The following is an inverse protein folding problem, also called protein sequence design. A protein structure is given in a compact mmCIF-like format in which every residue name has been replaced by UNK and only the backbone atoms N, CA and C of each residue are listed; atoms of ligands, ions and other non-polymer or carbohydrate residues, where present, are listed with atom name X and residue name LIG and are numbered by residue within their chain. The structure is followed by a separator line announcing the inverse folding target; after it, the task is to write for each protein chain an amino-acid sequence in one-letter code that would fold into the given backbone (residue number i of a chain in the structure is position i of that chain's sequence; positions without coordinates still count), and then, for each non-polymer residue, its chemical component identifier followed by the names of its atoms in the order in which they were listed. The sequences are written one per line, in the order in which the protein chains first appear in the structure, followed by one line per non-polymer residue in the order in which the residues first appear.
data_IF_431224424641
#
_entry.id   IF_431224424641
#
_cell.length_a   1.000
_cell.length_b   1.000
_cell.length_c   1.000
_cell.angle_alpha   90.00
_cell.angle_beta   90.00
_cell.angle_gamma   90.00
#
_symmetry.space_group_name_H-M   'P 1'
#
loop_
_entity.id
_entity.type
_entity.pdbx_description
1 polymer ?
#
# COMPACT_ATOMS: atom_id res chain seq x y z
N UNK A 1 29.94 28.80 -2.35
CA UNK A 1 29.03 27.46 -2.84
C UNK A 1 28.69 26.92 -1.39
N UNK A 2 27.73 27.50 -0.97
CA UNK A 2 27.00 27.14 0.26
C UNK A 2 25.92 25.55 -0.35
N UNK A 3 26.57 24.82 0.51
CA UNK A 3 25.89 22.84 0.60
C UNK A 3 24.45 23.74 1.19
N UNK A 4 23.26 23.25 0.56
CA UNK A 4 22.34 23.89 1.21
C UNK A 4 22.00 22.13 2.27
N UNK A 5 22.65 21.94 3.19
CA UNK A 5 22.32 21.04 4.36
C UNK A 5 20.87 20.41 4.30
N UNK A 6 20.31 19.25 3.49
CA UNK A 6 18.61 19.00 3.55
C UNK A 6 18.63 19.08 5.17
N UNK A 7 17.69 19.51 5.64
CA UNK A 7 17.53 19.54 6.95
C UNK A 7 16.66 18.05 6.93
N UNK A 8 17.54 17.00 7.67
CA UNK A 8 17.38 15.87 8.14
C UNK A 8 16.01 15.55 8.97
N UNK A 9 14.48 15.49 8.00
CA UNK A 9 13.54 15.80 9.19
C UNK A 9 13.43 14.09 10.25
N UNK A 10 13.33 14.28 10.98
CA UNK A 10 13.68 12.79 11.93
C UNK A 10 12.56 12.45 11.80
N UNK A 11 12.49 10.83 12.07
CA UNK A 11 11.31 9.84 12.32
C UNK A 11 10.88 10.18 13.89
N UNK A 12 9.17 10.74 13.50
CA UNK A 12 8.24 10.50 15.08
C UNK A 12 7.71 9.36 15.01
N UNK A 13 7.48 8.89 16.13
CA UNK A 13 7.49 8.01 17.04
C UNK A 13 6.53 8.39 17.91
N UNK A 14 5.19 7.52 18.11
CA UNK A 14 4.11 8.06 19.00
C UNK A 14 4.27 6.67 20.32
N UNK A 15 4.19 7.08 21.56
CA UNK A 15 4.79 5.92 22.71
C UNK A 15 3.35 6.50 23.66
N UNK A 16 2.50 5.30 23.36
CA UNK A 16 1.57 5.50 24.76
C UNK A 16 1.73 3.88 26.19
N UNK A 17 1.60 4.82 26.89
CA UNK A 17 2.52 4.34 27.85
C UNK A 17 1.89 5.10 29.79
N UNK A 18 1.30 4.13 30.30
CA UNK A 18 1.31 5.02 31.58
C UNK A 18 2.28 5.65 32.56
N UNK A 19 3.49 5.10 32.16
CA UNK A 19 4.70 4.98 33.12
C UNK A 19 5.41 6.78 32.73
N UNK A 20 5.00 7.62 33.34
CA UNK A 20 5.53 9.15 33.31
C UNK A 20 7.20 8.99 32.88
N UNK A 21 7.51 8.39 33.82
CA UNK A 21 9.20 8.34 34.13
C UNK A 21 9.68 8.01 32.90
N UNK A 22 8.86 6.56 32.53
CA UNK A 22 9.47 5.82 31.34
C UNK A 22 9.28 6.29 30.05
N UNK A 23 8.08 6.97 29.88
CA UNK A 23 8.24 8.28 28.72
C UNK A 23 9.23 9.33 28.60
N UNK A 24 9.67 10.09 29.77
CA UNK A 24 10.27 10.98 29.83
C UNK A 24 12.10 10.02 29.49
N UNK A 25 12.08 9.64 30.35
CA UNK A 25 13.82 8.52 29.82
C UNK A 25 13.71 8.88 28.46
N UNK A 26 12.95 7.61 27.90
CA UNK A 26 12.37 7.14 26.32
C UNK A 26 12.90 8.12 25.98
N UNK A 27 11.91 9.64 25.60
CA UNK A 27 12.38 10.87 24.83
C UNK A 27 13.62 11.66 25.00
N UNK A 28 14.28 11.28 26.09
CA UNK A 28 15.25 11.84 26.06
C UNK A 28 16.61 11.00 25.30
N UNK A 29 16.52 9.65 25.62
CA UNK A 29 17.20 8.50 24.71
C UNK A 29 16.86 8.67 23.45
N UNK A 30 15.94 8.46 22.72
CA UNK A 30 15.39 8.23 21.80
C UNK A 30 15.41 10.03 20.75
N UNK A 31 16.04 10.99 21.24
CA UNK A 31 16.29 12.23 20.61
C UNK A 31 18.03 12.14 20.32
N UNK A 32 18.73 11.37 21.40
CA UNK A 32 20.30 11.30 21.09
C UNK A 32 20.37 10.36 19.95
N UNK A 33 19.58 9.41 19.35
CA UNK A 33 19.52 8.18 18.47
C UNK A 33 18.67 9.09 17.01
N UNK A 34 18.44 10.97 16.96
CA UNK A 34 17.60 11.31 15.93
C UNK A 34 15.91 10.27 15.90
N UNK A 35 15.16 9.81 16.49
CA UNK A 35 14.19 10.14 16.70
C UNK A 35 13.36 10.89 18.11
N UNK A 36 12.52 11.02 17.32
CA UNK A 36 11.14 12.29 17.79
C UNK A 36 10.42 11.63 18.56
N UNK A 37 10.20 11.32 20.14
CA UNK A 37 9.26 10.59 20.58
C UNK A 37 7.77 11.72 21.03
N UNK A 38 6.80 11.28 20.30
CA UNK A 38 5.48 11.88 21.06
C UNK A 38 4.79 11.36 22.32
N UNK A 39 5.00 11.40 23.47
CA UNK A 39 4.64 10.58 24.48
C UNK A 39 3.29 10.89 24.96
N UNK A 40 2.17 9.95 25.34
CA UNK A 40 1.08 10.17 25.67
C UNK A 40 0.67 9.24 26.61
N UNK A 41 0.28 9.53 27.79
CA UNK A 41 0.11 8.77 29.05
C UNK A 41 -1.41 7.99 29.18
N UNK A 42 -2.58 8.82 28.06
CA UNK A 42 -3.75 8.31 28.25
C UNK A 42 -4.17 8.02 26.49
N UNK A 43 -5.48 7.50 26.94
CA UNK A 43 -5.92 7.09 25.63
C UNK A 43 -6.23 8.08 24.62
N UNK A 44 -6.96 8.75 25.29
CA UNK A 44 -7.65 10.68 24.83
C UNK A 44 -6.31 11.27 24.26
N UNK A 45 -5.30 11.57 24.92
CA UNK A 45 -3.82 11.84 24.72
C UNK A 45 -2.99 11.78 23.18
N UNK A 46 -2.89 10.13 23.19
CA UNK A 46 -2.93 9.08 21.92
C UNK A 46 -3.68 9.20 21.40
N UNK A 47 -4.63 9.67 20.77
CA UNK A 47 -5.60 9.60 19.88
C UNK A 47 -5.39 11.11 19.04
N UNK A 48 -5.04 12.33 20.39
CA UNK A 48 -4.95 13.59 20.22
C UNK A 48 -3.67 14.05 19.29
N UNK A 49 -2.56 13.20 19.63
CA UNK A 49 -1.73 13.48 19.22
C UNK A 49 -1.32 12.51 17.65
N UNK A 50 -2.17 11.64 17.62
CA UNK A 50 -2.22 10.83 16.43
C UNK A 50 -2.81 11.48 15.50
N UNK A 51 -3.78 12.29 15.52
CA UNK A 51 -4.87 12.80 14.21
C UNK A 51 -4.13 14.13 14.27
N UNK A 52 -3.11 14.26 14.92
CA UNK A 52 -2.00 15.93 14.63
C UNK A 52 -0.79 15.66 13.88
N UNK A 53 0.16 14.33 14.20
CA UNK A 53 0.90 13.84 13.85
C UNK A 53 0.88 12.77 13.67
N UNK A 54 1.21 12.36 12.13
CA UNK A 54 1.71 11.12 11.58
C UNK A 54 2.77 10.78 11.88
N UNK A 55 3.00 9.39 13.05
CA UNK A 55 3.89 9.03 13.14
C UNK A 55 4.26 8.16 12.33
N UNK A 56 5.96 7.37 12.10
CA UNK A 56 6.35 6.71 11.44
C UNK A 56 5.81 5.36 11.93
N UNK A 57 5.70 5.21 13.66
CA UNK A 57 5.56 3.87 13.97
C UNK A 57 5.10 4.04 15.46
N UNK A 58 4.36 3.48 16.19
CA UNK A 58 3.52 3.35 17.21
C UNK A 58 4.01 2.33 18.60
N UNK A 59 4.12 2.87 19.73
CA UNK A 59 4.99 1.83 20.73
C UNK A 59 3.39 1.63 21.46
N UNK A 60 2.99 0.76 22.13
CA UNK A 60 1.65 0.88 22.81
C UNK A 60 2.30 -0.20 24.14
N UNK A 61 2.06 0.01 25.29
CA UNK A 61 2.23 -0.48 26.51
C UNK A 61 0.47 -1.35 26.67
N UNK A 62 0.40 -2.72 26.21
CA UNK A 62 -0.79 -3.69 25.80
C UNK A 62 -1.97 -3.67 27.70
N UNK A 63 -0.50 -4.01 28.35
CA UNK A 63 -0.97 -3.89 29.69
C UNK A 63 -1.58 -2.56 30.67
N UNK A 64 -1.93 -1.99 29.80
CA UNK A 64 -2.27 -0.44 30.49
C UNK A 64 -3.94 -0.74 31.27
N UNK A 65 -4.24 -0.07 32.56
CA UNK A 65 -5.07 -0.35 33.14
C UNK A 65 -6.58 -0.46 32.07
N UNK A 66 -7.58 -1.50 32.59
CA UNK A 66 -8.91 -1.07 31.84
C UNK A 66 -8.74 -1.81 30.20
N UNK A 67 -7.59 -2.59 30.31
CA UNK A 67 -7.11 -2.81 28.05
C UNK A 67 -7.53 -1.84 27.39
N UNK A 68 -6.92 -0.35 27.88
CA UNK A 68 -6.35 0.64 27.66
C UNK A 68 -6.06 0.30 25.71
N UNK A 69 -4.81 -0.09 26.28
CA UNK A 69 -3.62 -0.44 25.26
C UNK A 69 -4.39 -1.14 23.89
N UNK A 70 -5.19 -2.08 24.43
CA UNK A 70 -5.98 -3.13 23.36
C UNK A 70 -6.90 -2.16 22.65
N UNK A 71 -7.60 -1.50 23.33
CA UNK A 71 -8.81 -0.86 22.71
C UNK A 71 -8.11 0.24 21.31
N UNK A 72 -6.95 0.76 22.15
CA UNK A 72 -5.86 1.72 21.43
C UNK A 72 -5.71 0.79 19.91
N UNK A 73 -5.36 -0.28 19.67
CA UNK A 73 -4.59 -0.82 18.28
C UNK A 73 -6.08 -1.01 17.85
N UNK A 74 -6.86 -1.62 18.48
CA UNK A 74 -8.85 -1.96 17.78
C UNK A 74 -9.05 -0.83 17.14
N UNK A 75 -9.29 0.28 17.47
CA UNK A 75 -9.06 1.45 16.97
C UNK A 75 -8.76 2.00 15.90
N UNK A 76 -6.77 2.18 15.91
CA UNK A 76 -6.09 2.27 14.67
C UNK A 76 -6.77 1.17 13.35
N UNK A 77 -6.79 -0.12 13.92
CA UNK A 77 -7.33 -0.84 13.00
C UNK A 77 -8.53 -0.88 12.04
N UNK A 78 -9.33 -0.35 12.64
CA UNK A 78 -10.72 -0.19 12.46
C UNK A 78 -10.67 1.45 11.39
N UNK A 79 -10.08 2.35 11.78
CA UNK A 79 -9.41 3.45 10.84
C UNK A 79 -8.61 3.37 9.50
N UNK A 80 -9.12 3.93 8.24
CA UNK A 80 -8.40 3.57 7.27
C UNK A 80 -7.39 4.51 7.42
N UNK A 81 -7.16 6.12 7.85
CA UNK A 81 -5.88 6.88 8.28
C UNK A 81 -4.43 6.27 8.44
N UNK A 82 -5.29 5.47 9.53
CA UNK A 82 -3.80 4.93 10.67
C UNK A 82 -3.83 3.14 10.24
N UNK A 83 -4.14 2.36 10.01
CA UNK A 83 -4.43 1.11 10.12
C UNK A 83 -3.26 0.63 9.52
N UNK A 84 -2.28 1.28 8.37
CA UNK A 84 -1.43 1.72 8.04
C UNK A 84 -0.05 1.57 8.54
N UNK A 85 0.09 2.29 9.99
CA UNK A 85 1.07 2.92 10.58
C UNK A 85 1.56 1.46 11.27
N UNK A 86 3.00 0.91 11.33
CA UNK A 86 3.28 -0.25 12.06
C UNK A 86 3.06 -0.04 13.55
N UNK A 87 3.16 -0.61 14.59
CA UNK A 87 3.11 -0.80 16.11
C UNK A 87 4.04 -1.60 16.51
N UNK A 88 4.26 -1.29 17.67
CA UNK A 88 4.97 -2.51 18.78
C UNK A 88 4.63 -2.75 20.08
N UNK A 89 4.21 -3.69 20.10
CA UNK A 89 3.64 -4.18 21.71
C UNK A 89 4.62 -3.84 22.44
N UNK A 90 4.64 -3.20 23.81
CA UNK A 90 5.35 -3.05 24.97
C UNK A 90 4.34 -3.95 26.11
N UNK A 91 4.97 -4.64 27.18
CA UNK A 91 4.16 -5.46 27.72
C UNK A 91 4.73 -6.22 28.92
N UNK A 92 4.46 -6.21 30.17
CA UNK A 92 5.37 -6.60 31.47
C UNK A 92 4.45 -8.17 31.33
N UNK A 93 4.29 -8.74 30.79
CA UNK A 93 3.92 -10.21 30.28
C UNK A 93 5.23 -10.61 29.57
N UNK A 94 5.50 -11.22 29.58
CA UNK A 94 7.04 -12.03 28.37
C UNK A 94 6.32 -13.73 28.03
N UNK A 95 5.53 -14.43 28.62
CA UNK A 95 4.84 -15.69 28.48
C UNK A 95 5.19 -15.68 26.54
N UNK A 96 5.10 -16.73 25.79
CA UNK A 96 5.07 -17.38 24.60
C UNK A 96 3.06 -17.05 24.36
N UNK A 97 2.77 -17.29 25.20
CA UNK A 97 1.31 -16.71 24.69
C UNK A 97 0.92 -15.88 24.44
N UNK A 98 1.05 -14.57 25.54
CA UNK A 98 1.52 -13.19 25.28
C UNK A 98 1.62 -12.50 23.88
N UNK A 99 3.11 -13.18 23.85
CA UNK A 99 3.60 -13.01 22.55
C UNK A 99 2.91 -13.67 20.78
N UNK A 100 2.17 -14.58 20.82
CA UNK A 100 1.32 -15.07 20.16
C UNK A 100 0.27 -13.95 20.07
N UNK A 101 -0.45 -13.31 20.76
CA UNK A 101 -1.55 -12.98 20.85
C UNK A 101 -1.19 -11.20 20.76
N UNK A 102 0.01 -10.73 20.46
CA UNK A 102 0.17 -9.58 20.47
C UNK A 102 0.54 -9.60 18.59
N UNK A 103 1.38 -10.71 18.46
CA UNK A 103 1.26 -10.95 16.55
C UNK A 103 0.01 -11.15 16.06
N UNK A 104 -0.98 -12.38 16.79
CA UNK A 104 -2.08 -12.07 16.20
C UNK A 104 -3.04 -10.81 16.09
N UNK A 105 -2.83 -9.96 16.91
CA UNK A 105 -3.20 -8.37 16.72
C UNK A 105 -2.64 -7.36 16.01
N UNK A 106 -1.22 -8.41 15.22
CA UNK A 106 -1.02 -7.68 14.29
C UNK A 106 0.35 -6.61 14.36
N UNK A 107 0.92 -6.90 15.43
CA UNK A 107 2.17 -6.00 15.94
C UNK A 107 3.39 -6.57 14.69
N UNK A 108 4.00 -5.49 14.81
CA UNK A 108 5.62 -6.08 13.91
C UNK A 108 6.24 -5.90 14.95
N UNK A 109 6.51 -5.67 15.99
CA UNK A 109 7.17 -6.04 16.93
C UNK A 109 6.79 -6.50 18.10
N UNK A 110 7.35 -7.50 19.34
CA UNK A 110 6.66 -7.86 20.59
C UNK A 110 8.40 -7.41 21.58
N UNK A 111 8.18 -6.70 22.55
CA UNK A 111 9.07 -6.37 23.39
C UNK A 111 8.77 -6.27 24.89
N UNK A 112 9.27 -6.87 26.00
CA UNK A 112 8.91 -7.23 27.18
C UNK A 112 9.70 -6.45 27.81
N UNK A 113 8.84 -5.66 29.25
CA UNK A 113 9.50 -4.72 29.83
C UNK A 113 10.26 -5.68 31.26
N UNK A 114 11.26 -5.55 32.06
CA UNK A 114 12.61 -4.14 31.46
C UNK A 114 13.08 -4.76 29.79
N UNK A 115 13.19 -3.55 29.18
CA UNK A 115 13.69 -3.43 27.80
C UNK A 115 15.54 -2.85 28.01
N UNK A 116 16.23 -3.27 27.11
CA UNK A 116 17.07 -2.18 26.65
C UNK A 116 16.65 -1.20 25.50
N UNK A 117 16.88 0.32 26.00
CA UNK A 117 16.22 0.67 25.18
C UNK A 117 17.12 0.87 23.64
N UNK A 118 18.45 0.67 23.63
CA UNK A 118 19.27 0.42 22.42
C UNK A 118 18.47 -0.35 21.24
N UNK A 119 17.87 -1.95 21.99
CA UNK A 119 17.39 -2.61 21.11
C UNK A 119 15.51 -2.26 20.85
N UNK A 120 15.13 -1.19 21.31
CA UNK A 120 13.69 -0.85 21.20
C UNK A 120 13.92 0.41 19.86
N UNK A 121 15.27 0.95 20.06
CA UNK A 121 15.44 2.06 18.84
C UNK A 121 16.44 0.88 17.49
N UNK A 122 16.73 -0.13 17.64
CA UNK A 122 17.23 -0.52 16.58
C UNK A 122 15.88 -1.48 16.05
N UNK A 123 15.01 -1.90 16.70
CA UNK A 123 13.43 -2.56 16.61
C UNK A 123 13.42 -1.21 15.36
N UNK A 124 12.75 0.20 15.99
CA UNK A 124 12.06 0.90 15.28
C UNK A 124 13.00 1.40 14.48
N UNK A 125 14.42 1.69 14.20
CA UNK A 125 14.94 1.49 12.81
C UNK A 125 14.84 0.82 11.42
N UNK A 126 14.47 -0.51 12.07
CA UNK A 126 14.36 -1.83 11.13
C UNK A 126 12.85 -1.46 10.48
N UNK A 127 12.21 -1.38 11.16
CA UNK A 127 10.66 -1.54 11.37
C UNK A 127 10.68 -0.15 9.90
N UNK A 128 10.95 1.17 10.36
CA UNK A 128 10.69 2.26 9.14
C UNK A 128 11.37 2.36 7.98
N UNK A 129 12.63 1.72 7.95
CA UNK A 129 13.27 1.15 7.19
C UNK A 129 12.56 -0.06 5.65
N UNK A 130 12.12 -0.94 6.64
CA UNK A 130 11.27 -1.63 6.15
C UNK A 130 9.89 -0.83 5.23
N UNK A 131 9.53 0.26 6.04
CA UNK A 131 8.25 0.89 5.29
C UNK A 131 8.58 1.55 4.61
N UNK A 132 9.84 2.66 4.41
CA UNK A 132 10.02 3.15 3.73
C UNK A 132 10.70 2.70 1.84
N UNK A 133 10.77 1.48 2.24
CA UNK A 133 11.68 0.35 1.51
C UNK A 133 10.27 0.30 0.51
N UNK A 134 9.34 -0.42 0.61
CA UNK A 134 8.10 -0.73 0.36
C UNK A 134 6.92 0.43 0.30
N UNK A 135 7.23 1.51 0.21
CA UNK A 135 6.45 2.82 0.27
C UNK A 135 6.98 3.18 -1.02
N UNK A 136 8.50 3.07 -1.04
CA UNK A 136 9.47 3.15 -2.34
C UNK A 136 9.17 2.45 -3.93
N UNK A 137 8.90 1.50 -3.47
CA UNK A 137 8.29 0.43 -4.35
C UNK A 137 6.99 0.71 -5.11
N UNK A 138 6.23 0.56 -3.71
CA UNK A 138 4.74 1.02 -4.52
C UNK A 138 4.64 2.42 -5.06
N UNK A 139 5.26 3.51 -4.56
CA UNK A 139 5.33 4.45 -5.71
C UNK A 139 5.90 4.39 -7.05
N UNK A 140 7.18 3.58 -7.24
CA UNK A 140 7.87 3.41 -8.26
C UNK A 140 6.67 2.75 -9.22
N UNK A 141 5.89 1.65 -8.52
CA UNK A 141 5.17 0.93 -9.40
C UNK A 141 3.75 1.93 -9.80
N UNK A 142 3.43 2.46 -9.11
CA UNK A 142 2.44 3.79 -9.61
C UNK A 142 2.63 4.21 -10.63
N UNK A 143 4.02 5.10 -10.63
CA UNK A 143 4.52 6.11 -11.68
C UNK A 143 4.49 5.37 -12.81
N UNK A 144 5.05 3.70 -12.44
CA UNK A 144 5.46 2.78 -13.95
C UNK A 144 3.72 2.90 -14.40
N UNK A 145 2.60 2.32 -13.80
CA UNK A 145 1.18 2.21 -14.59
C UNK A 145 1.02 3.48 -15.18
N UNK A 146 0.84 4.62 -14.71
CA UNK A 146 1.13 6.22 -15.10
C UNK A 146 1.73 6.48 -16.22
N UNK A 147 2.87 6.37 -16.40
CA UNK A 147 3.43 6.58 -17.67
C UNK A 147 2.66 5.34 -18.95
N UNK A 148 2.25 3.98 -18.21
CA UNK A 148 1.62 3.40 -19.80
C UNK A 148 0.34 3.90 -19.73
N UNK A 149 -0.14 4.09 -18.67
CA UNK A 149 -1.69 4.99 -19.08
C UNK A 149 -1.42 6.33 -19.79
N UNK A 150 -0.37 7.16 -19.68
CA UNK A 150 -0.10 8.61 -20.56
C UNK A 150 0.18 7.95 -21.93
N UNK A 151 1.07 6.80 -22.67
CA UNK A 151 1.32 6.13 -23.94
C UNK A 151 0.09 5.58 -24.44
N UNK A 152 -0.49 4.75 -23.70
CA UNK A 152 -2.02 4.14 -23.96
C UNK A 152 -2.87 5.20 -24.51
N UNK A 153 -2.85 6.43 -24.33
CA UNK A 153 -3.93 7.81 -24.12
C UNK A 153 -3.05 8.26 -25.25
N UNK A 154 -2.18 9.02 -25.25
CA UNK A 154 -1.78 9.42 -26.52
C UNK A 154 -1.90 8.64 -28.16
N UNK A 155 -1.34 7.51 -28.33
CA UNK A 155 -2.12 6.34 -29.27
C UNK A 155 -3.21 6.52 -29.58
N UNK A 156 -3.77 6.45 -28.21
CA UNK A 156 -5.70 6.57 -28.45
C UNK A 156 -6.33 8.06 -29.48
N UNK A 157 -5.63 9.33 -28.86
CA UNK A 157 -6.14 10.44 -29.50
C UNK A 157 -5.25 10.36 -30.30
N UNK A 158 -4.14 10.14 -30.90
CA UNK A 158 -3.45 9.78 -32.43
C UNK A 158 -4.59 8.98 -33.38
N UNK A 159 -4.89 8.20 -32.55
CA UNK A 159 -5.83 7.31 -33.53
C UNK A 159 -7.28 8.10 -34.01
N UNK A 160 -8.15 8.60 -32.59
CA UNK A 160 -8.82 9.48 -32.65
C UNK A 160 -9.25 10.75 -33.74
N UNK A 161 -7.96 11.28 -33.95
CA UNK A 161 -7.75 12.69 -34.70
C UNK A 161 -7.75 12.28 -35.97
N UNK A 162 -7.15 11.25 -36.26
CA UNK A 162 -6.88 10.34 -37.24
C UNK A 162 -7.72 9.89 -38.62
N UNK A 163 -9.22 10.59 -37.57
CA UNK A 163 -10.68 10.18 -38.42
C UNK A 163 -10.85 8.91 -38.83
N UNK A 164 -9.95 7.85 -38.67
CA UNK A 164 -10.81 6.80 -39.08
C UNK A 164 -11.81 5.80 -37.96
N UNK A 165 -12.90 6.04 -38.10
CA UNK A 165 -14.03 5.35 -38.05
C UNK A 165 -13.77 3.52 -38.12
N UNK A 166 -13.40 3.42 -37.00
CA UNK A 166 -13.44 1.31 -37.04
C UNK A 166 -14.17 0.94 -37.71
N UNK A 167 -14.26 0.86 -39.00
CA UNK A 167 -15.09 0.36 -40.24
C UNK A 167 -14.92 -1.61 -40.18
N UNK A 168 -15.72 -1.81 -38.49
CA UNK A 168 -15.52 -3.29 -38.30
C UNK A 168 -16.56 -3.63 -39.00
N UNK A 169 -16.40 -5.04 -39.48
CA UNK A 169 -17.45 -5.58 -40.49
C UNK A 169 -18.31 -6.48 -38.69
N UNK A 170 -19.45 -7.07 -39.04
CA UNK A 170 -20.39 -7.29 -37.64
C UNK A 170 -19.68 -8.44 -37.43
N UNK A 171 -18.97 -9.28 -37.92
CA UNK A 171 -18.10 -10.31 -37.49
C UNK A 171 -16.73 -10.01 -36.69
N UNK A 172 -16.44 -9.07 -37.14
CA UNK A 172 -14.82 -8.39 -36.34
C UNK A 172 -15.78 -7.75 -35.03
N UNK A 173 -16.87 -6.94 -35.21
CA UNK A 173 -17.76 -6.52 -33.73
C UNK A 173 -18.22 -8.02 -32.78
N UNK A 174 -18.69 -9.03 -33.25
CA UNK A 174 -18.50 -10.13 -32.43
C UNK A 174 -17.77 -10.40 -31.91
N UNK A 175 -16.89 -10.72 -32.64
CA UNK A 175 -15.44 -11.29 -32.24
C UNK A 175 -14.55 -10.80 -30.98
N UNK A 176 -14.74 -9.23 -31.05
CA UNK A 176 -14.39 -7.99 -30.03
C UNK A 176 -14.89 -8.01 -28.93
N UNK A 177 -16.89 -7.97 -28.80
CA UNK A 177 -17.27 -8.45 -27.95
C UNK A 177 -17.18 -9.85 -27.01
N UNK A 178 -17.35 -10.96 -28.03
CA UNK A 178 -16.62 -11.85 -27.01
C UNK A 178 -15.24 -12.14 -26.18
N UNK A 179 -14.08 -11.31 -27.03
CA UNK A 179 -13.07 -11.05 -26.37
C UNK A 179 -13.01 -10.21 -24.88
N UNK A 180 -13.98 -9.59 -25.10
CA UNK A 180 -14.24 -8.52 -23.93
C UNK A 180 -14.84 -8.84 -22.50
N UNK A 181 -15.29 -9.47 -22.80
CA UNK A 181 -15.88 -10.70 -21.93
C UNK A 181 -15.25 -12.12 -21.54
N UNK A 182 -13.80 -12.33 -21.97
CA UNK A 182 -12.94 -13.02 -21.22
C UNK A 182 -13.25 -14.15 -22.38
N UNK A 183 -13.97 -14.73 -23.00
CA UNK A 183 -14.34 -15.75 -23.65
C UNK A 183 -13.02 -16.20 -24.44
N UNK A 184 -12.32 -17.17 -24.49
CA UNK A 184 -11.05 -17.78 -24.88
C UNK A 184 -11.54 -18.20 -26.59
N UNK A 185 -10.67 -18.31 -27.59
CA UNK A 185 -10.23 -19.01 -29.42
C UNK A 185 -11.31 -19.59 -28.93
N UNK A 186 -11.42 -21.07 -28.61
CA UNK A 186 -12.13 -22.05 -28.91
C UNK A 186 -13.44 -21.89 -28.64
N UNK A 187 -13.50 -21.01 -27.24
CA UNK A 187 -15.03 -21.16 -27.00
C UNK A 187 -15.73 -19.65 -27.58
N UNK A 188 -15.02 -19.37 -28.31
CA UNK A 188 -15.88 -18.26 -29.67
C UNK A 188 -15.78 -18.55 -30.95
N UNK A 189 -14.98 -19.65 -30.97
CA UNK A 189 -15.18 -20.65 -32.35
C UNK A 189 -16.26 -21.75 -32.13
N UNK A 190 -16.52 -22.03 -31.21
CA UNK A 190 -17.97 -22.77 -30.97
C UNK A 190 -18.79 -22.42 -31.09
N UNK A 191 -19.13 -21.06 -30.27
CA UNK A 191 -20.37 -20.28 -30.08
C UNK A 191 -20.49 -19.82 -31.61
N UNK A 192 -19.77 -19.73 -32.58
CA UNK A 192 -19.55 -18.88 -33.81
C UNK A 192 -19.92 -19.79 -34.84
N UNK A 193 -19.70 -21.35 -34.76
CA UNK A 193 -19.56 -22.37 -35.70
C UNK A 193 -18.54 -22.09 -36.81
N UNK A 194 -17.34 -21.69 -35.94
CA UNK A 194 -15.95 -21.49 -37.16
C UNK A 194 -14.74 -22.01 -36.65
N UNK A 195 -14.14 -22.19 -37.16
CA UNK A 195 -12.67 -22.52 -36.77
C UNK A 195 -11.86 -21.67 -35.74
N UNK A 196 -11.17 -22.22 -35.28
CA UNK A 196 -10.01 -21.71 -34.52
C UNK A 196 -9.33 -20.76 -35.16
N UNK A 197 -8.73 -21.05 -36.22
CA UNK A 197 -8.19 -20.30 -37.14
C UNK A 197 -8.85 -19.27 -37.72
N UNK A 198 -10.04 -19.03 -38.06
CA UNK A 198 -10.93 -18.02 -38.54
C UNK A 198 -11.11 -17.04 -37.22
N UNK A 199 -10.93 -17.21 -36.21
CA UNK A 199 -11.14 -16.45 -34.99
C UNK A 199 -9.84 -15.72 -34.83
N UNK A 200 -8.56 -16.41 -35.46
CA UNK A 200 -7.15 -15.94 -34.98
C UNK A 200 -6.95 -14.54 -36.29
N UNK A 201 -7.66 -15.25 -37.32
CA UNK A 201 -7.86 -14.55 -38.16
C UNK A 201 -8.61 -13.00 -37.88
N UNK A 202 -9.71 -13.23 -37.72
CA UNK A 202 -10.65 -11.36 -36.85
C UNK A 202 -9.90 -11.23 -36.21
N UNK A 203 -9.14 -11.55 -35.14
CA UNK A 203 -8.03 -11.23 -34.00
C UNK A 203 -7.29 -10.05 -35.03
N UNK A 204 -6.26 -10.93 -35.56
CA UNK A 204 -5.21 -10.09 -36.23
C UNK A 204 -6.03 -8.81 -37.00
N UNK A 205 -6.92 -9.08 -37.56
CA UNK A 205 -7.40 -8.01 -38.44
C UNK A 205 -8.00 -6.75 -37.47
N UNK A 206 -8.36 -7.10 -36.24
CA UNK A 206 -8.81 -6.21 -35.38
C UNK A 206 -7.58 -5.53 -34.47
N UNK A 207 -6.35 -6.30 -34.08
CA UNK A 207 -5.50 -5.74 -34.28
C UNK A 207 -4.80 -4.58 -34.78
N UNK A 208 -4.65 -5.13 -36.20
CA UNK A 208 -4.48 -4.10 -37.33
C UNK A 208 -5.17 -3.24 -37.57
N UNK A 209 -6.28 -3.31 -37.68
CA UNK A 209 -7.31 -2.59 -37.71
C UNK A 209 -7.56 -1.10 -36.62
N UNK A 210 -6.90 -1.49 -35.12
CA UNK A 210 -6.69 -0.40 -33.89
C UNK A 210 -5.46 -0.24 -33.56
N UNK A 211 -4.44 -0.31 -34.70
CA UNK A 211 -3.07 -0.10 -34.60
C UNK A 211 -2.43 -0.70 -32.88
N UNK A 212 -2.72 -1.99 -32.28
CA UNK A 212 -2.56 -2.86 -30.98
C UNK A 212 -1.31 -3.72 -31.39
N UNK A 213 -0.78 -4.51 -30.80
CA UNK A 213 0.41 -5.23 -30.86
C UNK A 213 -0.35 -6.58 -29.95
N UNK A 214 -1.39 -6.63 -29.15
CA UNK A 214 -1.69 -7.65 -28.52
C UNK A 214 -2.87 -7.65 -27.95
N UNK A 215 -3.62 -8.73 -27.86
CA UNK A 215 -5.34 -8.61 -27.33
C UNK A 215 -5.29 -8.02 -26.07
N UNK A 216 -4.08 -7.45 -25.32
CA UNK A 216 -4.62 -7.56 -23.60
C UNK A 216 -4.72 -5.63 -24.15
N UNK A 217 -4.12 -5.33 -24.78
CA UNK A 217 -3.87 -3.74 -25.15
C UNK A 217 -5.27 -3.52 -26.59
N UNK A 218 -5.46 -4.28 -27.30
CA UNK A 218 -7.15 -4.27 -27.54
C UNK A 218 -8.09 -4.02 -26.42
N UNK A 219 -8.11 -4.96 -25.62
CA UNK A 219 -8.94 -5.04 -24.25
C UNK A 219 -8.85 -3.79 -23.65
N UNK A 220 -7.62 -3.24 -23.15
CA UNK A 220 -7.44 -2.28 -22.41
C UNK A 220 -7.80 -0.85 -23.04
N UNK A 221 -7.95 -0.78 -24.62
CA UNK A 221 -8.61 0.27 -25.46
C UNK A 221 -9.34 0.55 -25.30
N UNK A 222 -10.70 -0.76 -25.15
CA UNK A 222 -11.42 -0.57 -25.08
C UNK A 222 -12.37 0.02 -24.24
N UNK A 223 -11.47 -0.44 -22.70
CA UNK A 223 -11.96 0.02 -21.75
C UNK A 223 -11.70 1.50 -20.85
N UNK A 224 -11.12 2.23 -21.27
CA UNK A 224 -10.54 3.43 -21.20
C UNK A 224 -11.46 4.25 -22.16
N UNK A 225 -11.94 3.68 -23.22
CA UNK A 225 -13.33 4.21 -24.37
C UNK A 225 -14.97 4.36 -23.63
N UNK A 226 -14.96 3.41 -23.17
CA UNK A 226 -16.34 3.01 -22.41
C UNK A 226 -16.34 3.14 -20.94
#
# INVERSE_FOLDING_TARGET
MYSKKKSKILPTVLMLDKEERLLILTKKYFFSKEILLIPANSLEEAWKQLKKNLPACIIVDINMTGNKGQLFIEGIKKNKDFQHIPWICLTTKGLTDDRIKGYSLGCSAYLSKPFDPEELVSIIKNIIHHTRVSLKFALKNYLLLKEIRMRLTKHYTSFLTSNKRLDLTIKEQTVLEKILIGKKVPEIASNLNISNRSIEKYISKLLDKTDTQTVLELIYLHWILY
#
